data_IF_823562725258
#
_entry.id   IF_823562725258
#
_cell.length_a   1.000
_cell.length_b   1.000
_cell.length_c   1.000
_cell.angle_alpha   90.00
_cell.angle_beta   90.00
_cell.angle_gamma   90.00
#
_symmetry.space_group_name_H-M   'P 1'
#
loop_
_entity.id
_entity.type
_entity.pdbx_description
1 polymer ?
#
# COMPACT_ATOMS: atom_id res chain seq x y z
N UNK A 1 21.56 -10.20 23.67
CA UNK A 1 19.70 -9.73 23.28
C UNK A 1 19.61 -10.88 21.88
N UNK A 2 18.52 -11.76 22.31
CA UNK A 2 18.09 -12.68 20.79
C UNK A 2 17.88 -11.29 20.01
N UNK A 3 17.40 -11.31 18.50
CA UNK A 3 17.16 -10.76 17.85
C UNK A 3 15.61 -11.28 17.55
N UNK A 4 14.56 -10.70 18.27
CA UNK A 4 13.22 -10.35 18.10
C UNK A 4 12.77 -10.83 16.33
N UNK A 5 12.61 -12.27 15.84
CA UNK A 5 12.04 -12.74 14.53
C UNK A 5 10.74 -11.91 14.65
N UNK A 6 10.75 -10.88 14.59
CA UNK A 6 9.01 -10.23 14.18
C UNK A 6 9.02 -9.99 12.84
N UNK A 7 9.10 -11.56 11.92
CA UNK A 7 8.63 -11.70 10.60
C UNK A 7 7.20 -11.83 10.67
N UNK A 8 6.62 -10.68 10.42
CA UNK A 8 4.86 -10.55 9.78
C UNK A 8 4.88 -10.89 8.63
N UNK A 9 4.10 -12.21 8.52
CA UNK A 9 4.42 -12.26 6.42
C UNK A 9 3.09 -11.61 6.01
N UNK A 10 2.10 -10.47 6.51
CA UNK A 10 1.49 -10.12 6.19
C UNK A 10 1.65 -8.72 6.19
N UNK A 11 2.45 -7.78 6.44
CA UNK A 11 3.49 -6.59 6.42
C UNK A 11 3.61 -6.35 4.91
N UNK A 12 3.40 -5.33 4.02
CA UNK A 12 3.62 -5.07 2.74
C UNK A 12 3.90 -3.60 2.54
N UNK A 13 3.20 -2.86 3.50
CA UNK A 13 3.29 -1.43 2.63
C UNK A 13 2.68 -1.03 4.48
N UNK A 14 3.06 0.61 4.50
CA UNK A 14 2.48 1.94 5.35
C UNK A 14 1.95 2.81 4.84
N UNK A 15 0.77 3.21 4.48
CA UNK A 15 0.92 4.76 4.59
C UNK A 15 0.80 5.53 5.86
N UNK A 16 1.60 6.79 5.67
CA UNK A 16 1.46 7.87 6.75
C UNK A 16 0.97 9.15 6.56
N UNK A 17 0.24 9.75 7.61
CA UNK A 17 -0.61 10.98 7.58
C UNK A 17 0.41 11.90 7.66
N UNK A 18 -0.11 13.52 7.34
CA UNK A 18 0.47 14.43 8.04
C UNK A 18 0.72 15.13 9.58
N UNK A 19 -0.28 14.72 9.96
CA UNK A 19 -0.39 14.32 11.80
C UNK A 19 0.55 13.62 12.17
N UNK A 20 1.17 12.23 11.22
CA UNK A 20 1.90 11.32 11.94
C UNK A 20 3.59 11.35 11.40
N UNK A 21 3.34 12.31 10.83
CA UNK A 21 4.70 13.22 10.22
C UNK A 21 4.95 12.63 8.57
N UNK A 22 4.13 12.54 8.07
CA UNK A 22 3.80 12.17 6.39
C UNK A 22 3.87 13.48 6.00
N UNK A 23 3.49 13.43 4.44
CA UNK A 23 2.87 12.29 3.72
C UNK A 23 3.97 11.41 3.69
N UNK A 24 4.19 9.91 3.79
CA UNK A 24 5.01 9.03 3.33
C UNK A 24 4.55 8.09 3.36
N UNK A 25 5.06 6.89 2.51
CA UNK A 25 4.64 5.19 2.06
C UNK A 25 5.59 4.76 2.05
N UNK A 26 6.08 3.87 3.25
CA UNK A 26 6.76 2.61 3.74
C UNK A 26 6.40 1.49 3.20
N UNK A 27 8.00 0.94 2.58
CA UNK A 27 7.50 -0.39 1.78
C UNK A 27 8.26 -1.70 2.23
N UNK A 28 7.66 -2.89 2.64
CA UNK A 28 8.65 -3.84 3.02
C UNK A 28 9.35 -4.07 1.84
N UNK A 29 10.88 -4.62 1.86
CA UNK A 29 11.55 -4.72 0.79
C UNK A 29 12.74 -5.81 1.39
N UNK A 30 12.21 -6.45 2.39
CA UNK A 30 12.71 -7.81 2.69
C UNK A 30 13.26 -8.77 1.31
N UNK A 31 14.19 -9.33 1.25
CA UNK A 31 14.11 -10.45 0.03
C UNK A 31 13.16 -11.29 -0.61
N UNK A 32 12.40 -11.86 0.59
CA UNK A 32 11.26 -13.15 0.42
C UNK A 32 9.80 -12.25 -0.60
N UNK A 33 9.76 -11.18 -0.53
CA UNK A 33 9.59 -9.99 -1.01
C UNK A 33 9.33 -9.77 -2.61
N UNK A 34 8.71 -10.16 -3.28
CA UNK A 34 9.32 -10.10 -5.35
C UNK A 34 9.16 -8.36 -5.50
N UNK A 35 10.07 -8.16 -6.26
CA UNK A 35 9.84 -6.33 -6.65
C UNK A 35 8.49 -5.88 -7.48
N UNK A 36 7.84 -6.92 -7.99
CA UNK A 36 6.50 -6.51 -8.52
C UNK A 36 5.49 -6.36 -7.24
N UNK A 37 5.71 -7.26 -6.28
CA UNK A 37 4.77 -6.75 -5.12
C UNK A 37 4.80 -5.76 -4.52
N UNK A 38 6.13 -5.58 -4.25
CA UNK A 38 6.91 -4.05 -3.78
C UNK A 38 5.81 -3.05 -4.54
N UNK A 39 6.16 -2.92 -5.54
CA UNK A 39 5.37 -1.78 -6.82
C UNK A 39 3.88 -1.83 -6.53
N UNK A 40 3.38 -2.75 -6.26
CA UNK A 40 2.34 -2.56 -6.27
C UNK A 40 2.09 -2.32 -4.86
N UNK A 41 2.77 -2.82 -3.79
CA UNK A 41 1.99 -2.07 -2.23
C UNK A 41 2.57 -0.70 -2.41
N UNK A 42 3.85 -0.02 -3.21
CA UNK A 42 3.51 1.34 -2.97
C UNK A 42 2.10 1.99 -3.63
N UNK A 43 2.16 1.31 -4.90
CA UNK A 43 0.84 1.92 -5.51
C UNK A 43 -0.49 1.98 -4.57
N UNK A 44 -0.67 0.79 -4.04
CA UNK A 44 -1.69 0.75 -3.06
C UNK A 44 -1.60 1.75 -1.88
N UNK A 45 -0.46 1.79 -1.32
CA UNK A 45 -0.28 2.98 -0.31
C UNK A 45 -0.68 4.47 -1.11
N UNK A 46 -0.11 4.42 -2.33
CA UNK A 46 -0.49 5.74 -2.80
C UNK A 46 -2.20 5.91 -2.69
N UNK A 47 -2.88 4.60 -3.05
CA UNK A 47 -4.04 5.13 -3.88
C UNK A 47 -4.74 5.41 -2.00
N UNK A 48 -4.33 4.97 -0.80
CA UNK A 48 -5.25 5.38 0.56
C UNK A 48 -4.63 6.75 0.90
N UNK A 49 -3.93 7.24 0.44
CA UNK A 49 -2.75 8.49 0.52
C UNK A 49 -3.83 9.63 -0.83
N UNK A 50 -4.54 9.37 -1.07
CA UNK A 50 -5.51 10.09 -2.43
C UNK A 50 -6.79 10.09 -2.16
N UNK A 51 -7.15 8.74 -1.89
CA UNK A 51 -8.41 8.57 -1.50
C UNK A 51 -9.19 8.22 -0.28
N UNK A 52 -8.38 8.33 0.61
CA UNK A 52 -8.83 8.07 2.38
C UNK A 52 -8.07 8.53 3.23
N UNK A 53 -7.52 9.79 2.44
CA UNK A 53 -6.88 10.95 3.28
C UNK A 53 -7.42 10.88 4.83
N UNK A 54 -8.46 10.68 5.09
CA UNK A 54 -9.45 11.64 6.36
C UNK A 54 -9.29 10.17 7.33
N UNK A 55 -9.31 8.93 6.66
CA UNK A 55 -9.26 7.52 7.52
C UNK A 55 -8.12 7.08 8.14
N UNK A 56 -7.20 8.02 8.67
CA UNK A 56 -6.06 7.83 9.64
C UNK A 56 -6.52 8.05 11.22
N UNK A 57 -7.56 7.20 11.20
CA UNK A 57 -7.68 7.56 12.81
C UNK A 57 -6.73 6.23 13.42
N UNK A 58 -5.87 6.44 14.36
CA UNK A 58 -5.38 5.98 15.35
C UNK A 58 -5.79 4.86 16.33
N UNK A 59 -6.98 5.66 16.80
CA UNK A 59 -7.59 4.78 17.22
C UNK A 59 -9.51 3.59 16.70
N UNK A 60 -8.84 3.21 15.48
CA UNK A 60 -9.76 2.42 14.56
C UNK A 60 -8.27 1.23 14.29
N UNK A 61 -8.58 0.04 14.63
CA UNK A 61 -7.33 -1.01 14.62
C UNK A 61 -7.53 -1.90 13.86
N UNK A 62 -9.02 -2.26 13.09
CA UNK A 62 -9.49 -2.74 11.71
C UNK A 62 -9.42 -2.07 10.85
N UNK A 63 -8.82 -2.48 9.54
CA UNK A 63 -8.73 -2.32 8.30
C UNK A 63 -10.28 -2.30 7.87
N UNK A 64 -11.04 -1.09 7.21
CA UNK A 64 -11.84 -0.95 6.16
C UNK A 64 -11.44 -1.88 4.71
N UNK A 65 -12.37 -2.71 4.43
CA UNK A 65 -12.65 -3.91 3.50
C UNK A 65 -12.88 -2.58 2.30
N UNK A 66 -13.40 -2.15 2.38
CA UNK A 66 -14.03 -0.99 1.05
C UNK A 66 -12.98 -0.09 0.64
N UNK A 67 -11.84 0.31 1.79
CA UNK A 67 -10.88 0.85 1.48
C UNK A 67 -9.60 0.37 1.09
N UNK A 68 -9.61 -1.14 1.70
CA UNK A 68 -8.57 -1.71 0.90
C UNK A 68 -8.77 -2.12 -0.47
N UNK A 69 -10.02 -2.43 -0.90
CA UNK A 69 -10.26 -2.98 -2.47
C UNK A 69 -10.06 -1.68 -3.27
N UNK A 70 -10.17 -0.53 -2.57
CA UNK A 70 -10.54 0.58 -3.32
C UNK A 70 -9.28 1.05 -3.50
N UNK A 71 -8.17 1.03 -2.92
CA UNK A 71 -6.50 1.04 -2.54
C UNK A 71 -5.97 0.00 -3.85
N UNK A 72 -6.72 -1.65 -3.86
CA UNK A 72 -6.24 -1.99 -5.04
C UNK A 72 -6.80 -2.00 -6.40
N UNK A 73 -7.94 -1.76 -6.44
CA UNK A 73 -8.60 -1.10 -7.51
C UNK A 73 -7.77 0.02 -7.90
N UNK A 74 -7.49 1.03 -7.43
CA UNK A 74 -6.44 2.47 -7.71
C UNK A 74 -4.96 1.23 -8.51
N UNK A 75 -4.26 0.74 -7.58
CA UNK A 75 -2.86 0.40 -7.78
C UNK A 75 -2.96 -0.39 -9.27
N UNK A 76 -4.06 -1.13 -9.33
CA UNK A 76 -4.04 -2.20 -10.57
C UNK A 76 -4.19 -1.02 -11.83
N UNK A 77 -5.28 -0.06 -12.00
CA UNK A 77 -5.40 1.22 -13.29
C UNK A 77 -3.93 1.86 -13.32
N UNK A 78 -3.33 2.45 -11.89
CA UNK A 78 -1.88 3.44 -11.67
C UNK A 78 -1.34 2.47 -12.45
N UNK A 79 -1.22 0.93 -12.26
CA UNK A 79 0.25 -0.08 -12.46
C UNK A 79 -0.09 -0.29 -14.59
N UNK A 80 -1.32 -0.02 -14.86
CA UNK A 80 -1.69 -1.04 -16.20
C UNK A 80 -2.88 -0.02 -16.18
N UNK A 81 -2.65 1.27 -16.75
CA UNK A 81 -3.41 1.60 -18.03
C UNK A 81 -4.00 1.55 -19.07
N UNK A 82 -5.21 1.64 -19.15
CA UNK A 82 -6.36 0.74 -20.03
C UNK A 82 -5.65 1.26 -21.42
N UNK A 83 -5.15 2.62 -22.11
CA UNK A 83 -4.37 2.86 -23.20
C UNK A 83 -3.40 2.23 -23.09
N UNK A 84 -2.71 1.81 -23.01
CA UNK A 84 -1.24 0.87 -22.62
C UNK A 84 -1.50 -0.42 -22.97
N UNK A 85 -3.01 -1.02 -22.78
CA UNK A 85 -3.71 -2.54 -23.37
C UNK A 85 -3.69 -2.44 -24.56
N UNK A 86 -4.83 -1.28 -24.91
CA UNK A 86 -4.71 -1.16 -26.11
C UNK A 86 -4.39 -0.93 -27.25
N UNK A 87 -2.75 -0.39 -27.20
CA UNK A 87 -1.34 -0.28 -27.96
C UNK A 87 -0.92 -1.97 -27.84
N UNK A 88 -1.65 -2.93 -27.50
CA UNK A 88 -1.32 -3.94 -27.58
C UNK A 88 -1.80 -5.20 -28.79
N UNK A 89 -2.96 -4.35 -29.40
CA UNK A 89 -3.51 -4.98 -30.81
C UNK A 89 -3.54 -4.60 -31.39
#
# INVERSE_FOLDING_TARGET
MYPLNLVSDSFFGLSVAEDDGGPAIIVNVWERISVKRRIFSAAHELGHLLLHLDAYNVEESAEDKVQEREADVFASHFLMPEEALQLLN
#
